data_IF_049315060836
#
_entry.id   IF_049315060836
#
_cell.length_a   1.000
_cell.length_b   1.000
_cell.length_c   1.000
_cell.angle_alpha   90.00
_cell.angle_beta   90.00
_cell.angle_gamma   90.00
#
_symmetry.space_group_name_H-M   'P 1'
#
loop_
_entity.id
_entity.type
_entity.pdbx_description
1 polymer ?
#
# COMPACT_ATOMS: atom_id res chain seq x y z
N UNK A 1 -19.87 6.26 -1.04
CA UNK A 1 -19.04 4.96 -0.98
C UNK A 1 -18.94 5.08 0.39
N UNK A 2 -19.50 3.70 1.19
CA UNK A 2 -18.86 3.69 3.20
C UNK A 2 -16.91 3.19 2.73
N UNK A 3 -16.17 4.07 2.55
CA UNK A 3 -15.12 3.69 3.44
C UNK A 3 -14.56 2.66 3.92
N UNK A 4 -14.19 1.48 3.50
CA UNK A 4 -13.85 0.53 4.99
C UNK A 4 -13.08 0.37 5.62
N UNK A 5 -13.05 0.21 6.64
CA UNK A 5 -11.81 0.01 7.71
C UNK A 5 -10.37 0.37 7.42
N UNK A 6 -10.13 -0.59 6.84
CA UNK A 6 -8.30 -0.85 5.73
C UNK A 6 -8.55 0.29 5.10
N UNK A 7 -9.55 0.73 4.40
CA UNK A 7 -8.98 1.94 3.39
C UNK A 7 -8.83 3.60 4.34
N UNK A 8 -9.93 3.88 5.30
CA UNK A 8 -9.33 4.62 6.51
C UNK A 8 -8.02 4.50 7.14
N UNK A 9 -8.03 3.27 7.44
CA UNK A 9 -6.68 3.09 8.34
C UNK A 9 -5.37 3.52 7.01
N UNK A 10 -5.03 3.27 5.83
CA UNK A 10 -4.47 3.54 5.01
C UNK A 10 -4.14 4.82 4.37
N UNK A 11 -5.66 5.53 4.24
CA UNK A 11 -5.89 6.82 4.21
C UNK A 11 -5.19 7.55 5.25
N UNK A 12 -5.09 7.13 6.78
CA UNK A 12 -4.92 7.71 7.77
C UNK A 12 -3.49 7.95 7.92
N UNK A 13 -2.77 7.12 7.57
CA UNK A 13 -1.43 6.75 7.38
C UNK A 13 -0.88 7.70 6.61
N UNK A 14 -1.50 7.22 5.41
CA UNK A 14 -0.73 8.34 3.83
C UNK A 14 -0.60 9.65 3.87
N UNK A 15 -1.86 10.11 4.61
CA UNK A 15 -1.68 11.79 4.92
C UNK A 15 -1.17 12.34 5.91
N UNK A 16 -0.30 10.97 7.26
CA UNK A 16 0.21 11.43 7.59
C UNK A 16 1.59 11.59 7.33
N UNK A 17 2.25 10.81 6.80
CA UNK A 17 4.00 10.99 5.88
C UNK A 17 3.49 11.67 5.43
N UNK A 18 2.60 12.00 4.31
CA UNK A 18 2.34 13.31 3.61
C UNK A 18 2.50 14.56 4.24
N UNK A 19 1.66 14.89 5.13
CA UNK A 19 1.85 15.87 6.19
C UNK A 19 3.30 16.01 6.82
N UNK A 20 3.69 15.21 7.07
CA UNK A 20 5.19 15.02 7.56
C UNK A 20 6.59 15.12 6.54
N UNK A 21 6.58 14.72 5.30
CA UNK A 21 7.29 14.79 4.16
C UNK A 21 6.84 16.62 3.70
N UNK A 22 5.69 17.02 3.34
CA UNK A 22 5.04 18.56 3.15
C UNK A 22 6.00 19.74 3.39
N UNK A 23 6.74 19.39 4.55
CA UNK A 23 7.74 20.47 5.21
C UNK A 23 9.46 20.23 4.46
N UNK A 24 9.66 19.45 3.46
CA UNK A 24 10.88 19.61 2.69
C UNK A 24 10.33 19.77 1.55
N UNK A 25 10.59 20.61 0.88
CA UNK A 25 10.14 21.07 -1.00
C UNK A 25 11.21 20.07 -1.65
N UNK A 26 11.82 19.19 -1.33
CA UNK A 26 12.59 18.66 -2.21
C UNK A 26 11.80 16.58 -2.14
N UNK A 27 10.77 16.61 -0.88
CA UNK A 27 9.77 15.71 -0.92
C UNK A 27 9.36 15.25 -2.44
N UNK A 28 9.86 13.98 -2.87
CA UNK A 28 9.58 13.62 -4.01
C UNK A 28 8.29 12.81 -3.97
N UNK A 29 7.57 12.28 -4.71
CA UNK A 29 6.44 11.34 -4.84
C UNK A 29 7.23 10.06 -4.64
N UNK A 30 8.42 9.65 -4.99
CA UNK A 30 9.13 8.65 -4.88
C UNK A 30 9.37 8.37 -3.43
N UNK A 31 9.96 9.84 -2.91
CA UNK A 31 10.37 9.52 -1.44
C UNK A 31 8.83 9.02 -0.95
N UNK A 32 7.75 9.93 -0.89
CA UNK A 32 6.23 9.44 0.01
C UNK A 32 6.12 7.68 -0.56
N UNK A 33 5.89 7.28 -1.51
CA UNK A 33 5.57 6.17 -1.75
C UNK A 33 7.08 4.84 -0.99
N UNK A 34 8.04 5.41 -0.94
CA UNK A 34 9.08 4.73 -0.17
C UNK A 34 8.88 5.09 1.27
N UNK A 35 8.55 5.99 1.60
CA UNK A 35 7.99 5.70 3.49
C UNK A 35 6.79 5.06 3.57
N UNK A 36 5.66 5.10 2.65
CA UNK A 36 4.37 4.61 3.01
C UNK A 36 4.76 2.95 2.87
N UNK A 37 5.80 2.32 2.37
CA UNK A 37 6.16 1.34 1.60
C UNK A 37 6.68 0.82 3.49
N UNK A 38 7.68 1.58 3.78
CA UNK A 38 8.48 1.52 4.89
C UNK A 38 7.78 1.06 5.92
N UNK A 39 6.93 2.04 6.33
CA UNK A 39 5.97 2.37 7.59
C UNK A 39 4.93 0.45 7.47
N UNK A 40 4.68 0.51 6.29
CA UNK A 40 3.42 -0.93 6.04
C UNK A 40 4.38 -1.91 5.91
N UNK A 41 5.35 -2.29 6.03
CA UNK A 41 6.25 -3.33 5.98
C UNK A 41 6.93 -3.41 8.11
N UNK A 42 7.17 -2.07 8.46
CA UNK A 42 7.28 -1.68 10.21
C UNK A 42 5.91 -2.89 10.75
N UNK A 43 4.67 -1.99 10.28
CA UNK A 43 3.66 -2.78 10.75
C UNK A 43 3.43 -4.09 10.84
N UNK A 44 3.99 -4.44 8.96
CA UNK A 44 3.30 -5.96 9.43
C UNK A 44 4.95 -6.91 10.14
N UNK A 45 5.60 -6.52 10.18
CA UNK A 45 7.10 -7.03 11.06
C UNK A 45 6.20 -6.93 12.90
N UNK A 46 6.13 -5.93 13.06
CA UNK A 46 5.57 -5.57 14.24
C UNK A 46 4.14 -6.59 14.48
N UNK A 47 3.17 -6.49 13.73
CA UNK A 47 2.17 -7.62 14.02
C UNK A 47 2.75 -9.11 13.69
N UNK A 48 3.47 -9.52 13.16
CA UNK A 48 4.13 -11.00 13.28
C UNK A 48 4.93 -11.05 14.63
N UNK A 49 5.57 -10.26 15.37
CA UNK A 49 6.52 -10.38 16.48
C UNK A 49 5.53 -10.60 17.48
N UNK A 50 4.14 -9.54 17.22
CA UNK A 50 2.81 -9.41 18.30
C UNK A 50 2.01 -11.12 18.56
N UNK A 51 1.88 -11.40 17.52
CA UNK A 51 0.78 -12.67 17.05
C UNK A 51 1.14 -13.84 17.71
N UNK A 52 2.62 -13.83 17.68
CA UNK A 52 3.12 -15.35 17.62
C UNK A 52 3.00 -16.36 16.22
N UNK A 53 2.48 -15.98 15.41
CA UNK A 53 2.32 -15.89 13.99
C UNK A 53 3.86 -17.29 13.77
N UNK A 54 3.78 -18.51 13.12
CA UNK A 54 4.62 -19.07 12.56
C UNK A 54 5.70 -18.69 11.57
N UNK A 55 7.16 -18.33 11.10
CA UNK A 55 7.47 -18.23 10.12
C UNK A 55 6.87 -18.98 8.54
N UNK A 56 6.34 -19.98 8.45
CA UNK A 56 5.60 -20.27 7.54
C UNK A 56 4.59 -19.90 7.52
N UNK A 57 3.39 -19.38 7.66
CA UNK A 57 2.28 -19.13 7.99
C UNK A 57 2.28 -17.26 7.42
N UNK A 58 3.52 -16.82 7.95
CA UNK A 58 4.02 -15.20 7.84
C UNK A 58 4.22 -15.83 5.77
N UNK A 59 5.21 -16.04 5.70
CA UNK A 59 5.61 -16.51 4.21
C UNK A 59 4.33 -16.87 3.20
N UNK A 60 3.55 -17.83 3.50
CA UNK A 60 2.68 -18.08 2.86
C UNK A 60 1.64 -16.83 2.14
N UNK A 61 1.35 -15.92 3.48
CA UNK A 61 0.40 -14.87 3.99
C UNK A 61 1.17 -13.57 3.18
N UNK A 62 2.28 -13.39 2.68
CA UNK A 62 3.18 -12.15 2.17
C UNK A 62 3.01 -13.19 0.85
N UNK A 63 3.05 -13.83 0.07
CA UNK A 63 2.98 -14.75 -1.08
C UNK A 63 1.91 -14.30 -1.33
N UNK A 64 0.39 -14.79 -0.96
CA UNK A 64 -1.22 -14.89 -1.16
C UNK A 64 -1.04 -12.83 -1.48
N UNK A 65 -0.85 -12.08 -0.34
CA UNK A 65 -1.05 -10.39 -0.88
C UNK A 65 0.26 -10.66 -2.45
N UNK A 66 1.20 -10.75 -2.14
CA UNK A 66 1.94 -10.23 -3.33
C UNK A 66 1.00 -10.42 -4.40
N UNK A 67 0.38 -11.69 -4.74
CA UNK A 67 -0.54 -12.56 -6.14
C UNK A 67 -1.53 -11.85 -5.86
N UNK A 68 -1.90 -11.02 -4.82
CA UNK A 68 -3.35 -10.28 -5.01
C UNK A 68 -2.97 -8.85 -5.67
N UNK A 69 -2.27 -8.28 -4.73
CA UNK A 69 -1.25 -6.46 -5.19
C UNK A 69 -0.94 -6.30 -6.75
N UNK A 70 -0.52 -7.83 -7.07
CA UNK A 70 0.05 -8.12 -8.73
C UNK A 70 -1.39 -7.82 -9.43
N UNK A 71 -2.32 -8.82 -8.87
CA UNK A 71 -3.78 -8.89 -10.12
C UNK A 71 -4.14 -7.40 -10.04
N UNK A 72 -4.43 -6.78 -8.88
CA UNK A 72 -5.21 -5.40 -8.84
C UNK A 72 -4.67 -4.32 -9.44
N UNK A 73 -3.38 -4.34 -9.24
CA UNK A 73 -2.15 -3.28 -10.18
C UNK A 73 -2.32 -3.72 -11.61
N UNK A 74 -2.57 -4.58 -12.30
CA UNK A 74 -2.52 -4.94 -13.69
C UNK A 74 -4.09 -4.65 -13.86
N UNK A 75 -5.20 -5.01 -12.76
CA UNK A 75 -6.26 -4.66 -13.52
C UNK A 75 -6.55 -3.06 -13.77
N UNK A 76 -6.18 -2.38 -12.92
CA UNK A 76 -5.72 -0.79 -12.86
C UNK A 76 -5.55 -0.70 -14.19
N UNK A 77 -4.05 -0.56 -14.39
CA UNK A 77 -3.89 -0.74 -15.76
C UNK A 77 -4.43 -0.57 -16.72
N UNK A 78 -5.40 -1.70 -16.88
CA UNK A 78 -5.80 -2.57 -18.17
C UNK A 78 -7.46 -1.55 -17.99
N UNK A 79 -7.84 -1.17 -16.70
CA UNK A 79 -9.15 -0.35 -17.10
C UNK A 79 -8.39 1.54 -17.48
N UNK A 80 -7.44 1.64 -16.99
CA UNK A 80 -6.75 3.25 -17.26
C UNK A 80 -6.72 2.79 -19.24
N UNK A 81 -6.09 2.09 -19.52
CA UNK A 81 -6.14 1.46 -20.92
C UNK A 81 -6.80 1.68 -21.57
N UNK A 82 -8.48 1.25 -21.18
CA UNK A 82 -9.47 1.18 -21.90
C UNK A 82 -9.58 1.96 -21.72
N UNK A 83 -10.07 3.01 -21.06
CA UNK A 83 -10.41 4.65 -20.39
C UNK A 83 -9.72 5.30 -21.54
N UNK A 84 -8.65 5.09 -21.61
CA UNK A 84 -7.86 6.25 -22.83
C UNK A 84 -8.19 5.92 -24.30
N UNK A 85 -8.40 4.92 -24.70
CA UNK A 85 -9.19 4.03 -25.71
C UNK A 85 -10.29 5.00 -25.95
N UNK A 86 -11.13 4.76 -24.96
CA UNK A 86 -12.42 5.17 -25.05
C UNK A 86 -12.84 6.92 -25.08
N UNK A 87 -11.94 7.85 -24.43
CA UNK A 87 -11.83 8.89 -24.77
C UNK A 87 -11.23 9.82 -25.39
N UNK A 88 -10.79 9.19 -26.41
CA UNK A 88 -9.42 9.68 -27.86
C UNK A 88 -9.71 9.13 -28.95
#
# INVERSE_FOLDING_TARGET
MNSSYKDKMFDGISKYIEETGSHDEHYTNEAKARDILEVLEALLAYTIYTTCVSKETVRDSCEESYFNIKRQALALMEKELQETKNNG
#
